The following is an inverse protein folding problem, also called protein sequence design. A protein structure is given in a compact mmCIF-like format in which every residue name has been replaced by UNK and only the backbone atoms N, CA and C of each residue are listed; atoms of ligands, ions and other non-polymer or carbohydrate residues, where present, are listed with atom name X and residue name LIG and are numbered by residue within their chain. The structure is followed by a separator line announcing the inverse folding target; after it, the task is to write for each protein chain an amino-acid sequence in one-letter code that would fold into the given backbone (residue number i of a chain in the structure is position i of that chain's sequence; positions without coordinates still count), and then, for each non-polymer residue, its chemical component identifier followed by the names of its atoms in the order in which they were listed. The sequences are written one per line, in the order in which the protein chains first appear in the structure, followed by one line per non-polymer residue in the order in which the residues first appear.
data_IF_519114792979
#
_entry.id   IF_519114792979
#
_cell.length_a   1.000
_cell.length_b   1.000
_cell.length_c   1.000
_cell.angle_alpha   90.00
_cell.angle_beta   90.00
_cell.angle_gamma   90.00
#
_symmetry.space_group_name_H-M   'P 1'
#
loop_
_entity.id
_entity.type
_entity.pdbx_description
1 polymer ?
#
# COMPACT_ATOMS: atom_id res chain seq x y z
N UNK A 1 -8.51 13.11 -7.33
CA UNK A 1 -8.33 14.75 -7.41
C UNK A 1 -7.91 14.75 -6.03
N UNK A 2 -7.45 15.74 -5.70
CA UNK A 2 -7.09 16.72 -4.93
C UNK A 2 -8.04 17.29 -4.31
N UNK A 3 -8.30 17.84 -3.19
CA UNK A 3 -9.37 18.79 -2.94
C UNK A 3 -8.92 20.41 -3.73
N UNK A 4 -7.82 20.64 -3.41
CA UNK A 4 -7.00 21.67 -4.34
C UNK A 4 -6.97 22.01 -6.06
N UNK A 5 -7.17 20.35 -6.16
CA UNK A 5 -7.19 20.54 -7.81
C UNK A 5 -6.50 19.62 -8.16
N UNK A 6 -5.92 19.53 -9.72
CA UNK A 6 -4.55 18.47 -9.92
C UNK A 6 -4.98 16.73 -9.88
N UNK A 7 -4.09 16.16 -9.87
CA UNK A 7 -4.01 14.98 -10.13
C UNK A 7 -2.71 14.33 -9.13
N UNK A 8 -2.89 13.13 -8.81
CA UNK A 8 -1.75 11.95 -7.98
C UNK A 8 -1.46 10.77 -8.94
N UNK A 9 -0.64 10.44 -9.52
CA UNK A 9 -0.07 9.10 -9.86
C UNK A 9 0.38 8.48 -8.89
N UNK A 10 0.11 6.81 -8.90
CA UNK A 10 1.41 6.68 -8.36
C UNK A 10 1.51 5.09 -8.59
N UNK A 11 2.83 4.35 -8.69
CA UNK A 11 3.23 3.41 -9.57
C UNK A 11 3.82 2.63 -8.72
N UNK A 12 3.68 1.01 -8.99
CA UNK A 12 4.95 0.11 -8.46
C UNK A 12 5.99 0.34 -9.33
N UNK A 13 7.27 -0.24 -8.98
CA UNK A 13 7.87 -0.07 -9.20
C UNK A 13 8.51 -1.39 -9.86
N UNK A 14 9.46 -1.60 -10.96
CA UNK A 14 9.83 -3.03 -11.28
C UNK A 14 11.17 -3.53 -10.64
N UNK A 15 12.36 -2.69 -10.02
CA UNK A 15 13.13 -2.53 -9.34
C UNK A 15 12.84 -3.50 -7.73
N UNK A 16 11.60 -3.30 -7.85
CA UNK A 16 11.10 -3.80 -6.27
C UNK A 16 11.86 -3.11 -5.10
N UNK A 17 11.75 -1.77 -5.10
CA UNK A 17 12.30 -0.60 -4.37
C UNK A 17 11.10 -0.06 -3.36
N UNK A 18 10.79 1.30 -4.09
CA UNK A 18 9.68 1.73 -3.42
C UNK A 18 8.67 2.22 -4.60
N UNK A 19 7.62 2.76 -3.94
CA UNK A 19 6.46 3.06 -4.52
C UNK A 19 6.72 4.53 -5.13
N UNK A 20 6.30 5.05 -6.45
CA UNK A 20 6.39 6.22 -6.95
C UNK A 20 5.38 7.00 -7.20
N UNK A 21 5.51 8.12 -7.03
CA UNK A 21 4.50 9.50 -7.22
C UNK A 21 5.16 9.97 -8.57
N UNK A 22 4.26 10.74 -9.14
CA UNK A 22 4.01 11.77 -9.94
C UNK A 22 2.61 12.75 -9.92
N UNK A 23 2.63 14.01 -9.97
CA UNK A 23 1.73 15.05 -9.79
C UNK A 23 1.53 15.67 -11.07
N UNK A 24 -0.05 15.70 -11.57
CA UNK A 24 -0.14 16.68 -12.66
C UNK A 24 -1.25 17.87 -12.50
N UNK A 25 -0.96 19.03 -12.69
CA UNK A 25 -1.44 19.91 -12.42
C UNK A 25 -2.66 20.50 -13.83
N UNK A 26 -3.02 19.97 -14.69
CA UNK A 26 -3.50 20.00 -16.15
C UNK A 26 -4.15 19.37 -16.73
N UNK A 27 -4.90 18.64 -15.41
CA UNK A 27 -5.68 17.23 -15.65
C UNK A 27 -5.57 16.16 -16.58
N UNK A 28 -4.43 15.42 -16.26
CA UNK A 28 -3.38 14.48 -16.31
C UNK A 28 -3.11 15.03 -17.83
N UNK A 29 -2.75 15.88 -18.76
CA UNK A 29 -2.02 16.09 -19.81
C UNK A 29 -0.75 15.87 -19.42
N UNK A 30 -0.13 16.72 -18.74
CA UNK A 30 1.43 17.03 -18.53
C UNK A 30 1.68 16.06 -16.91
N UNK A 31 2.49 15.05 -16.84
CA UNK A 31 2.97 14.84 -15.15
C UNK A 31 4.29 15.39 -15.11
N UNK A 32 4.34 15.67 -13.78
CA UNK A 32 5.75 15.43 -12.91
C UNK A 32 6.90 14.15 -13.03
N UNK A 33 8.34 14.34 -13.10
CA UNK A 33 9.05 12.70 -13.02
C UNK A 33 8.23 12.27 -11.91
N UNK A 34 8.67 10.84 -11.91
CA UNK A 34 8.00 9.93 -10.43
C UNK A 34 9.21 10.29 -9.86
N UNK A 35 9.06 10.24 -8.48
CA UNK A 35 9.93 10.24 -7.42
C UNK A 35 9.40 9.13 -6.62
N UNK A 36 10.71 8.35 -6.00
CA UNK A 36 10.43 7.78 -4.97
C UNK A 36 9.85 8.00 -3.70
N UNK A 37 8.39 7.51 -3.21
CA UNK A 37 7.99 7.75 -1.67
C UNK A 37 8.59 6.89 -0.71
N UNK A 38 8.44 7.18 0.36
CA UNK A 38 8.65 5.82 1.63
C UNK A 38 8.24 4.77 1.80
N UNK A 39 7.06 4.48 0.88
CA UNK A 39 6.75 3.69 1.19
C UNK A 39 7.37 2.46 -0.09
N UNK A 40 7.58 1.48 0.61
CA UNK A 40 8.36 -0.24 -0.01
C UNK A 40 7.00 -0.75 -0.96
N UNK A 41 7.52 -1.27 -2.08
CA UNK A 41 7.32 -1.72 -3.08
C UNK A 41 7.96 -3.13 -3.38
N UNK A 42 7.36 -4.12 -3.71
CA UNK A 42 7.82 -5.64 -4.03
C UNK A 42 7.37 -6.01 -5.74
N UNK A 43 6.92 -4.85 -6.43
CA UNK A 43 6.74 -4.82 -7.46
C UNK A 43 5.33 -5.52 -7.69
N UNK A 44 4.35 -5.61 -6.38
CA UNK A 44 2.90 -6.08 -7.21
C UNK A 44 1.88 -4.84 -7.25
N UNK A 45 1.23 -5.18 -8.03
CA UNK A 45 -0.02 -3.70 -8.05
C UNK A 45 -0.39 -2.86 -6.63
N UNK A 46 -0.64 -1.86 -6.80
CA UNK A 46 -0.97 -0.92 -5.60
C UNK A 46 -2.16 -0.02 -5.86
N UNK A 47 -3.15 0.32 -5.39
CA UNK A 47 -4.27 1.26 -6.10
C UNK A 47 -4.65 2.17 -4.03
N UNK A 48 -4.68 3.46 -5.11
CA UNK A 48 -4.59 4.55 -3.78
C UNK A 48 -6.21 5.42 -3.95
N UNK A 49 -7.06 5.91 -3.51
CA UNK A 49 -8.16 6.71 -3.08
C UNK A 49 -7.87 7.92 -2.38
N UNK A 50 -8.55 9.24 -2.31
CA UNK A 50 -8.87 10.40 -1.86
C UNK A 50 -10.14 9.73 -1.37
N UNK A 51 -9.96 9.56 0.09
CA UNK A 51 -11.30 9.72 1.18
C UNK A 51 -11.83 11.07 1.54
N UNK A 52 -12.91 10.53 2.11
CA UNK A 52 -13.53 11.77 1.91
C UNK A 52 -13.41 13.12 3.65
N UNK A 53 -12.28 12.51 3.86
CA UNK A 53 -11.60 13.23 4.90
C UNK A 53 -10.60 14.14 4.43
N UNK A 54 -10.42 13.71 3.01
CA UNK A 54 -9.18 14.41 2.36
C UNK A 54 -7.86 13.71 2.39
N UNK A 55 -8.09 12.93 3.42
CA UNK A 55 -6.68 11.83 3.37
C UNK A 55 -6.45 11.32 2.42
N UNK A 56 -4.87 10.66 1.68
CA UNK A 56 -5.15 9.65 1.02
C UNK A 56 -4.77 7.95 1.53
N UNK A 57 -5.25 7.11 1.23
CA UNK A 57 -5.42 5.98 1.15
C UNK A 57 -4.83 5.43 0.16
N UNK A 58 -3.47 4.33 0.74
CA UNK A 58 -3.33 3.49 -0.14
C UNK A 58 -2.75 2.53 0.12
N UNK A 59 -2.86 0.88 -0.82
CA UNK A 59 -3.30 -0.50 -0.40
C UNK A 59 -2.45 -1.13 -1.14
N UNK A 60 -1.19 -1.12 -0.19
CA UNK A 60 0.13 -1.66 -0.92
C UNK A 60 1.00 -3.33 -0.53
N UNK A 61 1.42 -3.94 -1.07
CA UNK A 61 2.23 -4.53 -0.06
C UNK A 61 3.64 -4.13 0.71
N UNK A 62 3.66 -4.58 1.97
CA UNK A 62 5.08 -3.57 2.84
C UNK A 62 5.86 -3.83 3.18
N UNK A 63 6.45 -4.17 1.86
CA UNK A 63 8.37 -4.55 1.89
C UNK A 63 8.33 -4.40 0.62
N UNK A 64 9.84 -4.70 0.44
CA UNK A 64 10.71 -4.30 -0.97
C UNK A 64 11.00 -5.97 -1.74
N UNK A 65 11.82 -5.98 -2.28
CA UNK A 65 12.24 -7.12 -2.96
C UNK A 65 11.14 -7.72 -3.59
N UNK A 66 11.39 -8.70 -4.63
CA UNK A 66 10.44 -9.31 -5.72
C UNK A 66 9.99 -11.01 -5.03
N UNK A 67 8.84 -11.50 -5.39
CA UNK A 67 8.28 -12.84 -4.87
C UNK A 67 7.61 -12.75 -3.85
N UNK A 68 7.75 -12.37 -2.32
CA UNK A 68 6.61 -12.53 -1.61
C UNK A 68 5.87 -11.48 -1.54
N UNK A 69 4.38 -11.32 -1.21
CA UNK A 69 3.10 -10.51 -1.33
C UNK A 69 3.02 -10.16 0.04
N UNK A 70 3.10 -10.39 1.18
CA UNK A 70 2.72 -9.94 2.29
C UNK A 70 3.51 -9.08 2.68
N UNK A 71 3.12 -8.42 3.93
CA UNK A 71 1.74 -7.82 4.39
C UNK A 71 1.13 -7.21 3.18
N UNK A 72 -0.21 -7.25 3.36
CA UNK A 72 -1.00 -6.28 2.44
C UNK A 72 -1.32 -5.29 3.48
N UNK A 73 -0.80 -4.31 3.26
CA UNK A 73 -1.22 -3.10 4.15
C UNK A 73 -1.97 -2.07 3.61
N UNK A 74 -2.64 -1.17 4.56
CA UNK A 74 -3.22 0.24 3.91
C UNK A 74 -2.24 1.63 4.73
N UNK A 75 -2.00 2.32 4.11
CA UNK A 75 -1.33 3.57 4.67
C UNK A 75 -2.00 4.93 4.63
N UNK A 76 -2.42 5.89 5.62
CA UNK A 76 -2.80 7.15 4.93
C UNK A 76 -2.02 8.10 4.92
N UNK A 77 -2.01 9.01 4.40
CA UNK A 77 -1.23 10.57 4.04
C UNK A 77 -2.13 11.83 4.17
N UNK A 78 -1.66 12.46 5.19
CA UNK A 78 -2.94 13.56 5.27
C UNK A 78 -2.14 15.16 4.54
N UNK A 79 -1.09 14.90 3.89
CA UNK A 79 0.18 15.84 3.25
C UNK A 79 0.28 15.77 1.89
N UNK A 80 -1.05 14.74 1.44
CA UNK A 80 -0.65 14.51 -0.62
C UNK A 80 0.24 14.05 -0.89
N UNK A 81 0.69 12.91 0.33
CA UNK A 81 1.48 11.49 0.08
C UNK A 81 3.04 11.73 0.46
N UNK A 82 3.10 13.43 1.23
CA UNK A 82 4.58 13.66 1.54
C UNK A 82 4.68 12.67 2.79
N UNK A 83 3.71 12.58 3.43
CA UNK A 83 4.18 11.78 4.82
C UNK A 83 3.26 11.11 5.22
N UNK A 84 3.53 9.80 5.78
CA UNK A 84 2.17 8.30 5.88
C UNK A 84 2.42 7.93 7.00
N UNK A 85 1.94 8.52 8.05
CA UNK A 85 1.16 8.76 9.90
C UNK A 85 1.14 7.45 10.09
N UNK A 86 0.34 6.90 9.30
CA UNK A 86 -0.37 5.54 9.48
C UNK A 86 -0.08 4.52 9.09
N UNK A 87 0.17 2.89 9.26
CA UNK A 87 -0.10 2.39 8.41
C UNK A 87 -0.75 1.04 9.66
N UNK A 88 -1.56 0.24 8.60
CA UNK A 88 -2.04 -0.87 9.27
C UNK A 88 -2.42 -2.23 8.25
N UNK A 89 -1.94 -3.67 8.88
CA UNK A 89 -2.25 -4.30 8.19
C UNK A 89 -3.24 -4.95 7.93
N UNK A 90 -3.56 -4.83 6.73
CA UNK A 90 -4.80 -5.95 6.30
C UNK A 90 -4.69 -7.66 6.72
N UNK A 91 -3.68 -8.17 6.13
CA UNK A 91 -3.26 -9.45 6.34
C UNK A 91 -1.59 -9.48 6.68
N UNK A 92 -0.96 -9.59 8.16
CA UNK A 92 0.18 -9.29 7.98
C UNK A 92 0.95 -10.60 8.21
N UNK A 93 0.71 -12.01 8.11
CA UNK A 93 1.35 -12.82 7.67
C UNK A 93 0.18 -13.97 8.50
N UNK A 94 0.28 -15.35 7.48
CA UNK A 94 -1.16 -16.23 8.42
C UNK A 94 -0.75 -16.80 9.34
N UNK A 95 -1.20 -16.91 10.44
CA UNK A 95 -0.50 -17.08 11.61
C UNK A 95 -0.03 -18.57 11.99
N UNK A 96 -0.40 -19.36 10.50
CA UNK A 96 -0.79 -20.37 10.75
C UNK A 96 1.12 -21.45 9.71
N UNK A 97 1.57 -19.83 9.35
CA UNK A 97 3.17 -20.06 8.76
C UNK A 97 3.94 -19.78 9.88
N UNK A 98 4.88 -20.54 10.19
CA UNK A 98 6.31 -20.63 11.02
C UNK A 98 6.71 -19.71 10.12
N UNK A 99 7.65 -18.28 10.79
CA UNK A 99 8.54 -17.74 9.67
C UNK A 99 9.75 -18.74 9.55
N UNK A 100 10.13 -18.32 8.61
CA UNK A 100 11.29 -18.86 8.61
C UNK A 100 12.58 -18.08 9.13
N UNK A 101 13.27 -19.13 10.10
CA UNK A 101 14.49 -18.81 10.75
C UNK A 101 15.15 -18.89 9.54
N UNK A 102 16.29 -17.83 9.68
CA UNK A 102 17.67 -17.46 8.65
C UNK A 102 16.98 -16.49 7.14
N UNK A 103 17.71 -16.09 7.27
CA UNK A 103 18.48 -15.11 6.02
C UNK A 103 18.44 -15.71 4.83
N UNK A 104 17.99 -15.38 3.62
CA UNK A 104 18.24 -15.73 1.92
C UNK A 104 18.11 -17.44 1.62
N UNK A 105 16.64 -17.34 1.82
CA UNK A 105 16.03 -18.25 1.32
C UNK A 105 14.60 -18.42 0.64
N UNK A 106 14.67 -18.30 -0.36
CA UNK A 106 13.47 -18.27 -1.23
C UNK A 106 11.94 -17.77 -0.86
N UNK A 107 11.96 -16.61 -1.17
CA UNK A 107 10.83 -15.83 -0.89
C UNK A 107 9.87 -16.27 -2.32
N UNK A 108 9.42 -17.61 -2.41
CA UNK A 108 8.79 -18.81 -2.75
C UNK A 108 7.99 -19.71 -1.74
N UNK A 109 7.08 -18.36 -1.48
CA UNK A 109 6.64 -19.29 -0.20
C UNK A 109 5.92 -19.87 -0.67
N UNK A 110 5.81 -21.26 -0.16
CA UNK A 110 5.25 -22.51 -0.48
C UNK A 110 3.90 -22.12 -0.89
N UNK A 111 3.78 -22.89 -2.19
CA UNK A 111 2.15 -22.55 -3.20
C UNK A 111 1.00 -21.84 -2.12
N UNK A 112 1.00 -21.14 -2.05
CA UNK A 112 -0.62 -20.50 -1.34
C UNK A 112 -0.14 -19.85 -0.03
N UNK A 113 0.95 -19.60 0.57
CA UNK A 113 1.05 -19.06 2.01
C UNK A 113 1.94 -17.37 1.46
N UNK A 114 0.67 -16.47 2.21
CA UNK A 114 1.08 -15.30 2.19
C UNK A 114 1.25 -14.48 0.79
N UNK A 115 0.06 -15.03 -0.29
CA UNK A 115 0.52 -14.10 -1.31
C UNK A 115 -1.12 -13.49 -1.41
N UNK A 116 -0.74 -12.24 -1.30
CA UNK A 116 -2.12 -11.20 -1.32
C UNK A 116 -1.52 -10.40 -2.44
N UNK A 117 -2.64 -9.90 -3.64
CA UNK A 117 -2.20 -8.79 -4.33
C UNK A 117 -3.04 -8.15 -4.78
N UNK A 118 -2.75 -6.76 -5.89
CA UNK A 118 -4.06 -6.78 -6.60
C UNK A 118 -4.82 -6.30 -6.04
N UNK A 119 -4.74 -4.74 -5.07
CA UNK A 119 -6.05 -4.45 -4.80
C UNK A 119 -6.84 -3.57 -5.06
N UNK A 120 -8.11 -3.68 -4.40
CA UNK A 120 -8.93 -2.09 -5.03
C UNK A 120 -9.58 -1.31 -3.76
N UNK A 121 -9.73 -0.03 -3.35
CA UNK A 121 -10.38 0.53 -2.59
C UNK A 121 -10.66 1.82 -3.12
N UNK A 122 -12.33 1.57 -2.50
CA UNK A 122 -13.29 2.67 -2.66
C UNK A 122 -14.34 2.79 -1.25
N UNK A 123 -14.27 4.41 -1.10
CA UNK A 123 -15.00 4.71 -0.28
C UNK A 123 -16.61 4.97 -0.39
N UNK A 124 -17.57 4.59 0.65
CA UNK A 124 -18.74 4.58 -0.13
C UNK A 124 -19.21 6.39 0.57
N UNK A 125 -20.83 6.49 0.31
CA UNK A 125 -20.71 7.72 0.89
C UNK A 125 -21.25 7.64 2.32
N UNK A 126 -21.33 6.43 3.23
CA UNK A 126 -21.24 6.49 4.35
C UNK A 126 -19.99 6.68 5.05
N UNK A 127 -19.18 6.50 4.55
CA UNK A 127 -17.52 7.07 5.53
C UNK A 127 -16.69 5.64 5.33
N UNK A 128 -17.31 4.11 5.18
CA UNK A 128 -16.91 2.56 5.02
C UNK A 128 -15.90 2.72 3.94
N UNK A 129 -14.72 2.36 4.16
CA UNK A 129 -13.80 1.81 3.18
C UNK A 129 -13.96 0.77 2.46
N UNK A 130 -13.76 0.38 1.52
CA UNK A 130 -13.97 -0.92 0.77
C UNK A 130 -12.83 -0.96 -0.18
N UNK A 131 -12.24 -2.65 0.62
CA UNK A 131 -10.99 -3.15 -0.18
C UNK A 131 -11.44 -4.26 -0.62
N UNK A 132 -10.92 -5.11 -1.53
CA UNK A 132 -10.82 -6.27 -2.00
C UNK A 132 -9.33 -6.40 -2.53
N UNK A 133 -8.94 -7.67 -3.00
CA UNK A 133 -7.96 -8.06 -3.28
C UNK A 133 -7.73 -9.91 -3.26
N UNK A 134 -6.73 -10.18 -4.39
CA UNK A 134 -6.23 -11.23 -4.94
C UNK A 134 -5.67 -12.24 -3.17
N UNK A 135 -6.51 -13.19 -3.00
CA UNK A 135 -6.10 -13.98 -1.97
C UNK A 135 -5.52 -15.23 -2.00
N UNK A 136 -4.69 -15.36 -1.75
CA UNK A 136 -3.77 -16.76 -2.06
C UNK A 136 -3.37 -16.97 -3.56
N UNK A 137 -4.11 -16.48 -4.48
CA UNK A 137 -4.18 -16.55 -6.12
C UNK A 137 -5.49 -17.58 -6.39
N UNK A 138 -6.35 -18.18 -5.40
CA UNK A 138 -7.47 -18.68 -5.21
C UNK A 138 -8.83 -18.35 -5.31
N UNK A 139 -9.05 -16.93 -4.52
CA UNK A 139 -9.92 -16.07 -4.27
C UNK A 139 -9.74 -14.43 -4.03
N UNK A 140 -11.19 -13.71 -4.15
CA UNK A 140 -11.17 -12.79 -3.41
C UNK A 140 -11.39 -12.27 -2.66
N UNK A 141 -10.35 -11.85 -1.51
CA UNK A 141 -11.02 -11.27 -0.22
C UNK A 141 -11.67 -9.81 -0.48
N UNK A 142 -12.73 -9.65 0.47
CA UNK A 142 -13.37 -8.55 0.73
C UNK A 142 -13.17 -7.52 2.10
N UNK A 143 -12.76 -6.66 2.26
CA UNK A 143 -13.14 -6.37 3.70
C UNK A 143 -14.34 -4.80 3.88
N UNK A 144 -14.69 -4.58 5.28
CA UNK A 144 -14.88 -3.26 4.86
C UNK A 144 -14.31 -2.58 6.24
N UNK A 145 -13.56 -1.45 6.22
CA UNK A 145 -13.06 -0.84 7.46
C UNK A 145 -13.45 0.88 7.51
N UNK A 146 -13.40 1.26 9.08
CA UNK A 146 -12.79 2.67 8.79
C UNK A 146 -11.84 3.46 8.45
N UNK A 147 -11.59 4.35 8.40
CA UNK A 147 -10.15 5.13 8.40
C UNK A 147 -9.81 5.51 9.92
N UNK A 148 -10.84 5.61 10.56
CA UNK A 148 -10.34 5.37 12.28
C UNK A 148 -9.95 3.96 12.72
N UNK A 149 -9.92 3.10 11.77
CA UNK A 149 -9.18 1.63 12.44
C UNK A 149 -8.36 1.16 11.65
N UNK A 150 -7.27 2.49 10.60
CA UNK A 150 -6.45 2.32 9.94
C UNK A 150 -5.32 3.18 11.15
N UNK A 151 -5.71 4.31 11.31
CA UNK A 151 -5.13 4.82 12.74
C UNK A 151 -4.82 4.04 13.74
N UNK A 152 -5.64 3.76 14.37
CA UNK A 152 -5.38 2.54 15.55
C UNK A 152 -4.51 1.66 15.43
N UNK A 153 -3.75 1.03 14.03
CA UNK A 153 -3.63 -0.43 14.15
C UNK A 153 -1.72 -0.01 13.73
N UNK A 154 -1.18 -1.18 13.40
CA UNK A 154 0.55 -1.11 13.32
C UNK A 154 0.52 -1.91 12.40
N UNK A 155 1.87 -2.56 12.39
CA UNK A 155 2.23 -3.45 10.91
C UNK A 155 3.23 -4.16 11.23
N UNK A 156 3.67 -5.26 10.26
CA UNK A 156 4.67 -6.37 10.79
C UNK A 156 5.37 -5.83 9.54
N UNK A 157 5.19 -5.03 8.19
CA UNK A 157 6.18 -5.08 7.23
C UNK A 157 6.90 -3.78 7.42
N UNK A 158 7.74 -3.45 6.64
CA UNK A 158 8.87 -2.64 6.56
C UNK A 158 8.61 -1.39 7.05
N UNK A 159 7.69 -0.58 6.40
CA UNK A 159 7.53 0.71 6.62
C UNK A 159 6.60 0.95 8.40
N UNK A 160 6.65 1.44 9.28
CA UNK A 160 6.11 1.71 10.57
C UNK A 160 5.35 2.63 10.70
N UNK A 161 5.31 3.86 9.40
CA UNK A 161 5.14 5.10 9.85
C UNK A 161 6.02 5.64 9.95
N UNK A 162 6.29 7.43 9.99
CA UNK A 162 7.28 7.89 9.90
C UNK A 162 8.99 7.78 10.59
N UNK A 163 9.65 7.82 9.77
CA UNK A 163 10.02 9.09 9.39
C UNK A 163 10.93 9.28 8.11
N UNK A 164 10.96 10.64 7.64
CA UNK A 164 11.45 11.57 6.41
C UNK A 164 11.46 10.92 5.14
N UNK A 165 11.47 11.75 4.04
CA UNK A 165 11.93 11.09 2.60
C UNK A 165 13.36 10.70 2.14
N UNK A 166 13.09 9.76 0.85
CA UNK A 166 14.11 8.60 0.73
C UNK A 166 15.35 9.56 0.36
N UNK A 167 16.56 9.28 1.51
CA UNK A 167 18.06 10.15 1.16
C UNK A 167 18.34 11.04 1.54
N UNK A 168 18.49 11.05 3.59
CA UNK A 168 19.30 11.55 4.41
C UNK A 168 20.50 10.56 5.23
#
# INVERSE_FOLDING_TARGET
RLRGGGLLGFFRSRAADYVHMSRSADDGRTWSHAEATVLPSNNSGIQASVLQSGALAIVFNNRQGKGARWPLSVALSLDEGKTWPHCRDLEPLAADSNPPQGGDAAAQGRKGQGEYSYPSIVQSEDGTIHISYTYRRETIKYVRISEDWIRRGSTVGWYKGQPTAPGA
#
